data_IF_726478076187
#
_entry.id   IF_726478076187
#
_cell.length_a   1.000
_cell.length_b   1.000
_cell.length_c   1.000
_cell.angle_alpha   90.00
_cell.angle_beta   90.00
_cell.angle_gamma   90.00
#
_symmetry.space_group_name_H-M   'P 1'
#
loop_
_entity.id
_entity.type
_entity.pdbx_description
1 polymer ?
#
# COMPACT_ATOMS: atom_id res chain seq x y z
N UNK A 1 4.78 3.59 -34.80
CA UNK A 1 6.02 4.97 -35.07
C UNK A 1 6.20 4.25 -36.03
N UNK A 2 6.58 5.57 -37.19
CA UNK A 2 6.83 5.01 -38.90
C UNK A 2 8.10 4.77 -39.09
N UNK A 3 8.36 4.48 -40.40
CA UNK A 3 9.83 4.05 -40.68
C UNK A 3 9.92 5.51 -41.19
N UNK A 4 10.91 6.19 -41.04
CA UNK A 4 11.50 7.87 -41.68
C UNK A 4 12.77 7.33 -42.72
N UNK A 5 12.62 8.18 -43.47
CA UNK A 5 13.27 8.56 -44.60
C UNK A 5 14.15 9.60 -44.63
N UNK A 6 15.33 9.67 -44.28
CA UNK A 6 16.05 10.67 -44.63
C UNK A 6 16.50 11.05 -46.04
N UNK A 7 17.03 12.20 -45.90
CA UNK A 7 17.41 12.92 -47.21
C UNK A 7 18.32 12.65 -47.79
N UNK A 8 19.38 11.60 -47.67
CA UNK A 8 20.50 10.91 -48.18
C UNK A 8 19.74 9.45 -48.78
N UNK A 9 18.43 9.45 -48.38
CA UNK A 9 17.60 8.37 -49.30
C UNK A 9 17.66 7.08 -48.22
N UNK A 10 18.46 7.32 -47.04
CA UNK A 10 18.31 6.15 -45.91
C UNK A 10 17.31 5.89 -45.45
N UNK A 11 17.01 4.68 -44.69
CA UNK A 11 15.80 5.10 -44.18
C UNK A 11 15.63 4.36 -42.90
N UNK A 12 15.60 4.94 -41.21
CA UNK A 12 15.57 4.87 -40.13
C UNK A 12 14.95 4.04 -39.49
N UNK A 13 14.53 2.75 -39.26
CA UNK A 13 13.56 1.96 -38.91
C UNK A 13 13.93 1.76 -37.04
N UNK A 14 12.51 2.08 -36.71
CA UNK A 14 12.58 2.27 -35.07
C UNK A 14 12.94 0.79 -34.69
N UNK A 15 14.00 0.61 -33.72
CA UNK A 15 14.31 -0.21 -32.51
C UNK A 15 13.00 -1.09 -32.43
N UNK A 16 12.77 -2.39 -32.63
CA UNK A 16 11.78 -3.27 -32.11
C UNK A 16 10.91 -3.06 -32.60
N UNK A 17 10.19 -2.07 -33.62
CA UNK A 17 9.23 -2.04 -34.71
C UNK A 17 8.75 -0.14 -34.00
N UNK A 18 9.24 0.29 -33.00
CA UNK A 18 8.66 1.27 -32.51
C UNK A 18 8.18 0.96 -30.69
N UNK A 19 8.72 0.10 -30.13
CA UNK A 19 8.71 0.21 -28.68
C UNK A 19 9.66 1.29 -27.78
N UNK A 20 8.80 1.90 -27.26
CA UNK A 20 9.63 2.66 -26.15
C UNK A 20 9.71 1.46 -24.85
N UNK A 21 11.41 1.74 -24.67
CA UNK A 21 11.32 1.09 -23.11
C UNK A 21 11.00 2.38 -21.87
N UNK A 22 10.18 2.36 -21.44
CA UNK A 22 10.06 2.91 -20.28
C UNK A 22 10.48 1.76 -18.93
N UNK A 23 11.30 2.74 -18.20
CA UNK A 23 11.28 1.82 -16.78
C UNK A 23 10.48 1.56 -15.61
N UNK A 24 10.22 0.75 -15.47
CA UNK A 24 9.11 0.15 -14.43
C UNK A 24 10.31 0.20 -12.98
N UNK A 25 9.92 1.02 -12.25
CA UNK A 25 10.83 0.60 -11.05
C UNK A 25 9.53 -0.37 -10.20
N UNK A 26 10.60 -1.67 -9.49
CA UNK A 26 9.38 -2.37 -8.49
C UNK A 26 10.35 -1.81 -6.82
N UNK A 27 9.64 -2.17 -5.92
CA UNK A 27 9.56 -1.51 -4.87
C UNK A 27 9.57 -3.08 -4.19
N UNK A 28 10.02 -3.53 -2.40
CA UNK A 28 10.26 -4.46 -2.10
C UNK A 28 8.88 -4.64 -0.86
N UNK A 29 8.04 -5.11 -0.71
CA UNK A 29 7.02 -4.86 -0.45
C UNK A 29 7.30 -4.71 1.14
N UNK A 30 8.00 -5.18 1.69
CA UNK A 30 8.21 -5.10 3.15
C UNK A 30 8.57 -3.88 3.59
N UNK A 31 9.29 -2.45 2.87
CA UNK A 31 9.48 -1.02 2.67
C UNK A 31 8.44 -0.06 2.16
N UNK A 32 7.46 -0.48 1.05
CA UNK A 32 6.78 0.26 -0.03
C UNK A 32 5.58 -0.33 0.77
N UNK A 33 4.73 0.11 2.24
CA UNK A 33 3.64 0.22 2.48
C UNK A 33 2.62 0.81 2.05
N UNK A 34 2.74 1.90 0.93
CA UNK A 34 2.07 3.01 0.26
C UNK A 34 1.62 1.86 -1.11
N UNK A 35 2.02 0.96 -1.70
CA UNK A 35 1.26 -0.16 -2.32
C UNK A 35 0.36 -0.98 -1.83
N UNK A 36 1.18 -1.83 -0.78
CA UNK A 36 0.22 -2.77 -0.07
C UNK A 36 0.24 -2.76 1.42
N UNK A 37 0.03 -2.22 2.52
CA UNK A 37 -0.27 -1.58 4.03
C UNK A 37 -1.54 -2.60 4.45
N UNK A 38 -1.95 -3.54 3.77
CA UNK A 38 -2.75 -4.23 4.43
C UNK A 38 -2.77 -5.99 4.94
N UNK A 39 -1.33 -6.26 4.36
CA UNK A 39 -0.75 -7.85 4.68
C UNK A 39 0.03 -7.58 6.00
N UNK A 40 0.15 -8.04 6.40
CA UNK A 40 0.85 -9.05 7.74
C UNK A 40 0.21 -7.79 8.68
N UNK A 41 -0.77 -6.99 9.08
CA UNK A 41 -1.74 -6.58 9.63
C UNK A 41 -2.67 -7.35 10.33
N UNK A 42 -2.04 -7.31 11.77
CA UNK A 42 -2.53 -8.42 13.48
C UNK A 42 -4.17 -7.53 13.66
N UNK A 43 -3.87 -6.15 13.67
CA UNK A 43 -4.65 -5.27 13.59
C UNK A 43 -6.19 -5.42 13.29
N UNK A 44 -5.80 -5.33 11.19
CA UNK A 44 -7.23 -5.42 10.42
C UNK A 44 -7.78 -6.91 10.79
N UNK A 45 -6.23 -7.96 10.54
CA UNK A 45 -7.29 -9.24 11.11
C UNK A 45 -7.87 -9.26 12.44
N UNK A 46 -7.53 -8.47 13.04
CA UNK A 46 -8.49 -8.51 14.46
C UNK A 46 -10.09 -7.62 14.13
N UNK A 47 -9.69 -6.67 13.26
CA UNK A 47 -10.71 -6.09 12.93
C UNK A 47 -11.76 -6.70 12.24
N UNK A 48 -11.24 -7.27 11.05
CA UNK A 48 -12.12 -9.19 10.37
C UNK A 48 -13.04 -9.66 10.87
N UNK A 49 -12.31 -10.11 12.43
CA UNK A 49 -12.86 -11.37 12.85
C UNK A 49 -13.60 -10.83 13.85
N UNK A 50 -13.66 -9.66 14.27
CA UNK A 50 -14.55 -8.38 15.01
C UNK A 50 -15.99 -8.58 13.47
N UNK A 51 -15.52 -7.97 12.74
CA UNK A 51 -16.99 -8.12 11.46
C UNK A 51 -17.53 -9.30 11.43
N UNK A 52 -16.83 -10.41 11.23
CA UNK A 52 -17.29 -11.61 10.96
C UNK A 52 -18.42 -12.21 12.61
N UNK A 53 -17.93 -11.89 13.73
CA UNK A 53 -19.06 -11.84 15.04
C UNK A 53 -20.38 -10.99 14.80
N UNK A 54 -20.08 -9.53 13.77
CA UNK A 54 -20.95 -8.35 13.92
C UNK A 54 -22.74 -8.88 13.03
N UNK A 55 -23.57 -8.69 14.15
CA UNK A 55 -25.06 -9.05 13.98
C UNK A 55 -25.47 -8.90 12.42
N UNK A 56 -24.46 -7.59 11.76
CA UNK A 56 -25.09 -7.32 10.32
C UNK A 56 -24.76 -7.92 9.30
N UNK A 57 -23.28 -8.48 9.55
CA UNK A 57 -22.84 -9.79 8.76
C UNK A 57 -23.13 -11.29 9.39
N UNK A 58 -23.66 -11.56 10.12
CA UNK A 58 -24.21 -12.73 10.47
C UNK A 58 -25.89 -12.50 10.26
N UNK A 59 -25.96 -11.46 9.48
CA UNK A 59 -27.65 -11.37 8.83
C UNK A 59 -27.82 -11.31 7.57
N UNK A 60 -26.67 -10.84 6.72
CA UNK A 60 -26.02 -11.32 6.07
C UNK A 60 -25.89 -12.63 5.25
N UNK A 61 -25.08 -13.37 6.17
CA UNK A 61 -24.64 -14.50 5.79
C UNK A 61 -25.70 -15.24 6.36
N UNK A 62 -26.56 -15.65 6.80
CA UNK A 62 -27.74 -16.27 7.21
C UNK A 62 -29.09 -16.02 6.21
N UNK A 63 -28.88 -14.74 5.21
CA UNK A 63 -29.94 -14.53 4.40
C UNK A 63 -29.59 -15.36 3.04
N UNK A 64 -28.25 -15.68 2.72
CA UNK A 64 -27.68 -15.94 1.76
C UNK A 64 -27.27 -17.12 2.27
N UNK A 65 -27.68 -18.00 3.11
CA UNK A 65 -26.65 -19.53 3.69
C UNK A 65 -26.83 -20.63 2.45
N UNK A 66 -28.18 -20.69 2.05
CA UNK A 66 -28.77 -21.18 1.16
C UNK A 66 -27.82 -21.05 -0.31
N UNK A 67 -27.54 -20.07 -0.71
CA UNK A 67 -26.95 -19.87 -1.83
C UNK A 67 -26.05 -20.33 -1.99
N UNK A 68 -25.42 -19.52 -1.24
CA UNK A 68 -23.57 -19.84 -0.93
C UNK A 68 -23.32 -21.63 -0.98
N UNK A 69 -24.29 -22.60 0.07
CA UNK A 69 -24.08 -23.82 0.12
C UNK A 69 -24.24 -24.29 -0.83
N UNK A 70 -24.93 -23.73 -2.00
CA UNK A 70 -25.07 -24.33 -3.40
C UNK A 70 -24.34 -24.21 -4.25
N UNK A 71 -23.12 -23.26 -3.90
CA UNK A 71 -21.90 -22.98 -4.89
C UNK A 71 -21.08 -24.39 -4.74
N UNK A 72 -21.09 -25.27 -3.73
CA UNK A 72 -20.55 -26.45 -3.49
C UNK A 72 -20.18 -27.43 -4.58
N UNK A 73 -21.68 -27.06 -5.23
CA UNK A 73 -21.67 -27.60 -6.67
C UNK A 73 -20.27 -27.71 -8.08
N UNK A 74 -20.17 -25.87 -7.59
CA UNK A 74 -19.25 -25.65 -8.43
C UNK A 74 -17.51 -25.59 -8.41
N UNK A 75 -17.34 -25.53 -7.02
CA UNK A 75 -16.11 -25.37 -6.62
C UNK A 75 -15.43 -26.20 -5.63
N UNK A 76 -16.53 -27.64 -5.68
CA UNK A 76 -15.48 -28.98 -4.81
C UNK A 76 -15.69 -29.06 -3.54
N UNK A 77 -14.47 -29.05 -2.48
CA UNK A 77 -14.45 -29.00 -1.38
C UNK A 77 -13.64 -27.77 -0.89
N UNK A 78 -13.75 -26.54 -2.15
CA UNK A 78 -13.58 -25.40 -1.03
C UNK A 78 -14.51 -25.07 -0.14
N UNK A 79 -14.04 -24.02 1.04
CA UNK A 79 -14.69 -23.79 1.62
C UNK A 79 -16.27 -22.50 1.00
N UNK A 80 -17.55 -22.25 1.25
CA UNK A 80 -18.10 -21.83 0.51
C UNK A 80 -18.89 -20.92 1.74
N UNK A 81 -17.83 -20.74 2.68
CA UNK A 81 -18.15 -19.75 4.09
C UNK A 81 -18.71 -17.92 3.22
N UNK A 82 -19.15 -17.13 3.73
CA UNK A 82 -19.69 -15.74 3.66
C UNK A 82 -17.96 -15.31 3.80
N UNK A 83 -17.15 -15.24 5.23
CA UNK A 83 -15.99 -15.39 5.28
C UNK A 83 -15.35 -15.10 4.14
N UNK A 84 -15.47 -16.75 3.74
CA UNK A 84 -14.44 -16.91 2.48
C UNK A 84 -14.55 -16.53 1.56
N UNK A 85 -14.68 -15.53 1.27
CA UNK A 85 -14.92 -15.17 -0.19
C UNK A 85 -14.93 -16.09 -1.60
N UNK A 86 -15.55 -16.89 -1.95
CA UNK A 86 -15.37 -17.87 -3.17
C UNK A 86 -14.90 -17.07 -4.44
N UNK A 87 -15.54 -15.99 -4.84
CA UNK A 87 -15.88 -15.51 -5.80
C UNK A 87 -14.70 -14.89 -6.47
N UNK A 88 -13.30 -15.02 -5.75
CA UNK A 88 -12.12 -14.73 -6.36
C UNK A 88 -11.61 -16.11 -7.25
N UNK A 89 -12.10 -17.11 -6.92
CA UNK A 89 -11.40 -18.41 -7.64
C UNK A 89 -13.20 -18.34 -8.80
N UNK A 90 -14.26 -18.31 -8.43
CA UNK A 90 -15.16 -18.18 -9.59
C UNK A 90 -15.47 -17.54 -10.53
N UNK A 91 -14.67 -16.37 -10.32
CA UNK A 91 -14.55 -15.52 -11.09
C UNK A 91 -13.69 -15.93 -12.44
N UNK A 92 -12.25 -16.11 -11.94
CA UNK A 92 -11.46 -16.81 -12.62
C UNK A 92 -11.71 -17.92 -13.24
N UNK A 93 -12.55 -19.02 -13.20
CA UNK A 93 -13.15 -19.72 -13.66
C UNK A 93 -13.96 -19.30 -14.73
N UNK A 94 -14.96 -18.39 -14.53
CA UNK A 94 -15.88 -18.02 -15.26
C UNK A 94 -15.29 -17.37 -16.61
N UNK A 95 -14.51 -16.65 -16.14
CA UNK A 95 -13.40 -15.75 -17.65
C UNK A 95 -13.07 -17.01 -18.34
N UNK A 96 -11.76 -17.46 -17.89
CA UNK A 96 -10.93 -18.77 -18.25
C UNK A 96 -11.32 -20.09 -19.22
N UNK A 97 -12.05 -20.18 -18.09
CA UNK A 97 -12.69 -22.13 -18.44
C UNK A 97 -14.37 -22.04 -19.20
N UNK A 98 -13.96 -22.09 -20.33
CA UNK A 98 -15.65 -22.32 -21.24
C UNK A 98 -16.42 -23.27 -20.55
N UNK A 99 -16.10 -24.33 -19.89
CA UNK A 99 -16.95 -25.38 -19.39
C UNK A 99 -17.23 -25.28 -18.40
N UNK A 100 -16.55 -24.13 -17.04
CA UNK A 100 -17.45 -23.56 -16.17
C UNK A 100 -18.65 -22.51 -16.78
N UNK A 101 -18.60 -21.57 -17.61
CA UNK A 101 -19.19 -20.57 -18.29
C UNK A 101 -20.20 -20.61 -18.76
N UNK A 102 -20.30 -22.62 -19.44
CA UNK A 102 -21.08 -23.06 -19.12
C UNK A 102 -22.65 -23.46 -18.19
N UNK A 103 -21.88 -24.04 -17.44
CA UNK A 103 -22.55 -24.45 -16.46
C UNK A 103 -23.37 -23.24 -14.85
N UNK A 104 -22.38 -22.33 -15.35
CA UNK A 104 -22.70 -21.45 -14.32
C UNK A 104 -23.29 -20.11 -14.81
N UNK A 105 -24.44 -19.73 -14.86
CA UNK A 105 -25.40 -18.87 -15.00
C UNK A 105 -24.69 -17.33 -14.64
N UNK A 106 -24.60 -16.59 -15.57
CA UNK A 106 -24.24 -15.42 -15.15
C UNK A 106 -25.25 -14.74 -14.05
N UNK A 107 -26.17 -14.40 -13.51
CA UNK A 107 -27.26 -14.25 -12.42
C UNK A 107 -26.46 -14.48 -11.69
N UNK A 108 -26.17 -16.15 -11.11
CA UNK A 108 -25.24 -16.55 -10.31
C UNK A 108 -23.90 -16.33 -9.90
N UNK A 109 -23.38 -15.84 -11.06
CA UNK A 109 -22.32 -14.78 -10.98
C UNK A 109 -22.21 -13.24 -10.51
N UNK A 110 -23.48 -13.04 -10.69
CA UNK A 110 -23.82 -11.75 -9.99
C UNK A 110 -23.89 -11.37 -8.68
N UNK A 111 -24.23 -12.41 -8.29
CA UNK A 111 -25.02 -12.48 -7.00
C UNK A 111 -23.99 -12.74 -6.35
N UNK A 112 -22.73 -13.66 -6.73
CA UNK A 112 -21.45 -13.92 -5.88
C UNK A 112 -20.69 -12.89 -5.90
N UNK A 113 -20.77 -12.51 -6.95
CA UNK A 113 -20.10 -10.80 -6.77
C UNK A 113 -20.80 -9.81 -6.24
N UNK A 114 -21.71 -9.57 -6.16
CA UNK A 114 -22.40 -8.63 -5.17
C UNK A 114 -22.09 -9.22 -3.69
N UNK A 115 -22.02 -10.61 -3.25
CA UNK A 115 -21.75 -10.95 -1.53
C UNK A 115 -19.94 -10.57 -1.47
N UNK A 116 -19.17 -10.51 -2.75
CA UNK A 116 -17.93 -10.11 -2.72
C UNK A 116 -17.88 -8.56 -1.98
N UNK A 117 -18.56 -8.13 -2.94
CA UNK A 117 -18.34 -6.72 -2.95
C UNK A 117 -18.69 -6.52 -1.34
N UNK A 118 -20.15 -6.41 -0.91
CA UNK A 118 -20.19 -6.46 0.65
C UNK A 118 -19.27 -6.78 1.83
N UNK A 119 -18.54 -7.89 1.45
CA UNK A 119 -17.42 -8.24 2.37
C UNK A 119 -16.51 -7.42 2.20
N UNK A 120 -16.01 -7.27 1.39
CA UNK A 120 -14.84 -6.39 1.08
C UNK A 120 -14.44 -5.12 1.42
N UNK A 121 -16.17 -4.67 1.07
CA UNK A 121 -15.99 -3.34 1.22
C UNK A 121 -16.46 -3.19 3.04
N UNK A 122 -16.81 -3.81 3.57
CA UNK A 122 -16.93 -3.92 5.08
C UNK A 122 -15.29 -4.35 5.54
N UNK A 123 -14.56 -5.34 5.44
CA UNK A 123 -13.19 -5.31 5.46
C UNK A 123 -12.27 -4.29 5.08
N UNK A 124 -12.56 -3.61 4.25
CA UNK A 124 -11.43 -2.56 3.45
C UNK A 124 -11.75 -0.93 3.74
N UNK A 125 -13.12 -0.78 4.25
CA UNK A 125 -13.51 0.42 4.38
C UNK A 125 -14.11 0.51 5.85
N UNK A 126 -14.43 2.22 6.59
CA UNK A 126 -14.30 2.49 7.63
C UNK A 126 -14.84 3.64 7.23
N UNK A 127 -15.90 4.40 7.96
CA UNK A 127 -16.98 5.39 8.02
C UNK A 127 -15.77 6.38 8.42
N UNK A 128 -14.66 5.96 9.75
CA UNK A 128 -14.05 6.42 10.87
C UNK A 128 -12.76 6.87 9.56
N UNK A 129 -12.35 7.52 9.60
CA UNK A 129 -11.27 7.73 8.79
C UNK A 129 -10.19 7.52 8.90
N UNK A 130 -9.38 7.52 10.35
CA UNK A 130 -8.27 6.61 11.18
C UNK A 130 -8.59 5.11 11.61
N UNK A 131 -9.10 4.37 11.15
CA UNK A 131 -9.98 3.13 11.70
C UNK A 131 -9.05 2.39 10.60
N UNK A 132 -8.29 1.25 11.20
CA UNK A 132 -7.30 -0.10 10.34
C UNK A 132 -8.09 -0.40 9.32
N UNK A 133 -9.19 -0.57 9.31
CA UNK A 133 -10.03 -1.24 8.00
C UNK A 133 -9.28 -0.28 6.68
N UNK A 134 -9.71 1.21 6.97
CA UNK A 134 -8.91 1.88 5.71
C UNK A 134 -7.20 1.97 5.29
N UNK A 135 -6.84 1.18 6.22
CA UNK A 135 -4.75 1.11 6.06
C UNK A 135 -4.57 0.86 4.87
N UNK A 136 -5.41 0.34 4.08
CA UNK A 136 -5.11 0.49 2.54
C UNK A 136 -4.86 1.46 1.97
N UNK A 137 -5.81 2.19 2.06
CA UNK A 137 -6.05 3.87 1.42
C UNK A 137 -5.44 5.01 2.28
N UNK A 138 -5.11 4.82 3.75
CA UNK A 138 -3.86 5.84 4.41
C UNK A 138 -2.41 5.45 4.15
N UNK A 139 -2.30 4.35 4.00
CA UNK A 139 -0.76 4.11 3.36
C UNK A 139 -0.45 4.92 1.70
N UNK A 140 -0.91 4.14 0.88
CA UNK A 140 -1.12 5.19 -0.49
C UNK A 140 -1.63 6.41 -0.41
N UNK A 141 -2.32 6.93 0.67
CA UNK A 141 -2.91 8.62 0.70
C UNK A 141 -1.18 9.40 0.86
N UNK A 142 -0.28 9.09 1.75
CA UNK A 142 0.87 9.37 2.34
C UNK A 142 1.84 9.75 0.37
N UNK A 143 1.53 8.45 -0.47
CA UNK A 143 2.57 8.61 -1.38
C UNK A 143 1.79 9.73 -2.42
N UNK A 144 -0.06 9.66 -2.35
CA UNK A 144 -0.46 10.44 -2.91
C UNK A 144 -0.25 12.03 -2.69
N UNK A 145 -0.30 12.28 -1.33
CA UNK A 145 0.34 13.59 -0.48
C UNK A 145 1.50 13.88 -1.07
N UNK A 146 2.46 13.25 -1.09
CA UNK A 146 3.79 14.17 -1.70
C UNK A 146 3.52 14.06 -2.95
N UNK A 147 3.11 13.37 -4.32
CA UNK A 147 2.86 13.31 -5.33
C UNK A 147 2.01 15.10 -5.37
N UNK A 148 1.35 14.89 -4.91
CA UNK A 148 0.61 16.40 -4.96
C UNK A 148 1.59 17.36 -4.65
N UNK A 149 2.60 17.64 -3.63
CA UNK A 149 3.50 18.49 -3.61
C UNK A 149 4.34 19.07 -4.82
N UNK A 150 4.84 17.02 -5.13
CA UNK A 150 5.58 17.50 -6.32
C UNK A 150 4.75 18.44 -7.81
N UNK A 151 3.87 17.88 -7.71
CA UNK A 151 3.41 18.12 -9.13
C UNK A 151 2.97 19.96 -9.07
N UNK A 152 2.94 20.57 -7.83
CA UNK A 152 2.30 22.08 -7.23
C UNK A 152 3.90 22.48 -7.42
N UNK A 153 4.75 22.14 -7.47
CA UNK A 153 6.03 22.92 -7.40
C UNK A 153 6.76 22.85 -8.89
N UNK A 154 6.15 24.21 -9.37
CA UNK A 154 7.02 24.74 -10.54
C UNK A 154 8.05 24.26 -11.21
N UNK A 155 9.23 23.71 -10.40
CA UNK A 155 10.61 23.26 -10.22
C UNK A 155 10.67 21.84 -10.33
N UNK A 156 9.47 21.50 -10.12
CA UNK A 156 9.57 19.46 -9.94
C UNK A 156 9.53 19.69 -11.26
N UNK A 157 10.30 18.67 -12.17
CA UNK A 157 9.96 18.20 -13.57
C UNK A 157 9.28 16.51 -13.77
N UNK A 158 9.19 16.02 -12.63
CA UNK A 158 7.79 15.31 -12.30
C UNK A 158 6.28 15.68 -13.22
N UNK A 159 5.68 14.77 -14.00
CA UNK A 159 4.41 15.55 -14.80
C UNK A 159 3.25 14.39 -14.60
N UNK A 160 4.26 13.11 -14.29
CA UNK A 160 3.37 11.46 -14.10
C UNK A 160 3.82 10.49 -13.21
N UNK A 161 3.18 9.61 -12.70
CA UNK A 161 3.34 9.08 -11.86
C UNK A 161 2.46 7.89 -11.93
N UNK A 162 2.66 6.97 -12.25
CA UNK A 162 1.80 5.52 -12.33
C UNK A 162 1.93 4.06 -11.45
N UNK A 163 1.12 3.88 -10.42
CA UNK A 163 1.02 3.15 -9.44
C UNK A 163 0.13 2.12 -9.67
N UNK A 164 1.34 0.60 -10.14
CA UNK A 164 0.17 -0.71 -10.34
C UNK A 164 -0.29 -1.10 -8.52
N UNK A 165 -0.96 -1.48 -8.56
CA UNK A 165 -1.31 -2.02 -6.99
C UNK A 165 -2.43 -2.96 -6.96
N UNK A 166 -2.94 -3.65 -6.06
CA UNK A 166 -4.39 -4.40 -5.71
C UNK A 166 -5.62 -3.90 -5.87
N UNK A 167 -6.77 -4.14 -5.39
CA UNK A 167 -8.05 -3.56 -5.35
C UNK A 167 -8.33 -3.05 -4.19
N UNK A 168 -7.44 -2.96 -3.18
CA UNK A 168 -8.25 -3.00 -1.81
C UNK A 168 -7.84 -1.64 -1.22
N UNK A 169 -6.59 -0.84 -1.67
CA UNK A 169 -6.30 0.64 -1.78
C UNK A 169 -7.17 1.50 -2.68
N UNK A 170 -7.87 0.76 -3.21
CA UNK A 170 -9.58 1.46 -3.99
C UNK A 170 -10.69 1.44 -3.50
N UNK A 171 -10.72 0.64 -2.59
CA UNK A 171 -11.87 0.18 -1.37
C UNK A 171 -11.71 1.55 -0.75
N UNK A 172 -10.16 1.15 0.03
CA UNK A 172 -10.28 2.67 0.85
C UNK A 172 -10.16 4.34 0.77
N UNK A 173 -9.37 4.44 -0.61
CA UNK A 173 -9.82 5.61 -0.87
C UNK A 173 -10.60 6.03 -1.54
N UNK A 174 -11.91 5.18 -2.19
CA UNK A 174 -13.25 5.68 -1.87
C UNK A 174 -13.84 5.97 -0.67
N UNK A 175 -13.98 5.15 0.47
CA UNK A 175 -14.31 5.80 1.79
C UNK A 175 -13.46 7.07 2.29
N UNK A 176 -12.10 7.02 2.14
CA UNK A 176 -11.45 8.08 2.37
C UNK A 176 -12.02 9.27 2.22
N UNK A 177 -11.83 9.79 0.46
CA UNK A 177 -12.29 10.56 -0.36
C UNK A 177 -13.87 10.75 -0.80
N UNK A 178 -14.46 9.75 0.10
CA UNK A 178 -16.22 10.28 0.31
C UNK A 178 -16.93 9.82 -0.84
N UNK A 179 -16.14 9.23 -1.92
CA UNK A 179 -16.59 9.29 -2.78
C UNK A 179 -18.32 8.81 -3.14
N UNK A 180 -18.62 7.57 -2.56
CA UNK A 180 -18.74 6.56 -2.58
C UNK A 180 -20.45 7.10 -2.03
N UNK A 181 -20.55 8.14 -1.19
CA UNK A 181 -21.26 9.23 -0.53
C UNK A 181 -23.29 9.97 -1.72
N UNK A 182 -22.48 9.89 -2.55
CA UNK A 182 -23.35 10.04 -3.98
C UNK A 182 -23.22 9.16 -5.10
N UNK A 183 -22.23 7.78 -4.92
CA UNK A 183 -22.18 6.75 -5.85
C UNK A 183 -22.12 5.29 -5.05
N UNK A 184 -22.99 5.11 -4.54
CA UNK A 184 -22.72 3.53 -3.81
C UNK A 184 -22.88 2.39 -4.94
N UNK A 185 -22.47 2.73 -6.16
CA UNK A 185 -22.13 1.47 -7.05
C UNK A 185 -20.46 1.40 -6.96
N UNK A 186 -19.87 2.45 -6.30
CA UNK A 186 -18.17 2.14 -6.06
C UNK A 186 -17.83 1.30 -4.77
N UNK A 187 -19.16 1.11 -4.05
CA UNK A 187 -18.92 0.08 -3.08
C UNK A 187 -18.49 -1.55 -2.94
N UNK A 188 -17.54 -1.65 -3.63
CA UNK A 188 -16.90 -2.85 -3.78
C UNK A 188 -15.50 -2.56 -4.44
N UNK A 189 -15.31 -4.22 -4.78
CA UNK A 189 -14.01 -4.26 -5.83
C UNK A 189 -14.57 -3.88 -6.98
N UNK A 190 -13.11 -2.94 -7.55
CA UNK A 190 -13.36 -2.89 -8.45
C UNK A 190 -12.89 -3.92 -9.76
N UNK A 191 -13.17 -3.71 -11.26
CA UNK A 191 -13.35 -4.41 -12.53
C UNK A 191 -11.56 -4.76 -12.36
N UNK A 192 -10.84 -5.75 -13.02
CA UNK A 192 -9.65 -5.31 -13.78
C UNK A 192 -9.06 -4.13 -14.53
N UNK A 193 -7.83 -3.53 -14.59
CA UNK A 193 -7.59 -2.96 -15.31
C UNK A 193 -7.71 -1.28 -14.85
N UNK A 194 -8.92 -1.62 -13.18
CA UNK A 194 -8.90 0.09 -13.12
C UNK A 194 -8.21 0.83 -12.81
N UNK A 195 -8.65 1.97 -12.81
CA UNK A 195 -7.76 3.32 -12.64
C UNK A 195 -8.40 4.41 -12.01
N UNK A 196 -7.83 4.73 -10.83
CA UNK A 196 -8.10 6.34 -10.47
C UNK A 196 -7.07 7.10 -10.90
N UNK A 197 -7.40 8.41 -11.42
CA UNK A 197 -6.69 9.55 -11.87
C UNK A 197 -7.05 10.71 -11.07
N UNK A 198 -5.83 11.10 -10.38
CA UNK A 198 -5.24 12.22 -9.32
C UNK A 198 -4.91 13.50 -10.67
N UNK A 199 -5.64 14.02 -10.80
CA UNK A 199 -5.06 15.45 -11.53
C UNK A 199 -5.26 16.59 -10.89
N UNK A 200 -3.73 17.31 -11.37
CA UNK A 200 -3.67 18.67 -10.26
C UNK A 200 -3.97 19.40 -11.38
N UNK A 201 -4.25 20.22 -10.86
CA UNK A 201 -5.25 22.00 -12.26
C UNK A 201 -4.86 23.00 -12.15
N UNK A 202 -4.76 23.53 -12.56
CA UNK A 202 -4.76 25.69 -12.56
C UNK A 202 -5.93 25.80 -13.57
N UNK A 203 -6.29 27.14 -12.93
CA UNK A 203 -7.67 27.77 -13.75
C UNK A 203 -6.79 29.35 -13.83
N UNK A 204 -7.20 29.58 -14.93
CA UNK A 204 -6.68 30.86 -15.26
C UNK A 204 -7.24 32.27 -14.42
N UNK A 205 -8.56 31.48 -14.00
CA UNK A 205 -9.73 32.73 -13.18
C UNK A 205 -10.02 31.76 -12.14
N UNK A 206 -9.07 31.37 -10.96
CA UNK A 206 -9.48 30.94 -9.93
C UNK A 206 -9.60 31.52 -9.07
N UNK A 207 -10.62 30.90 -8.52
CA UNK A 207 -11.33 32.68 -7.03
C UNK A 207 -10.05 32.72 -5.92
N UNK A 208 -9.11 31.87 -5.95
CA UNK A 208 -7.95 31.81 -4.97
C UNK A 208 -7.02 32.02 -5.74
N UNK A 209 -6.07 33.12 -5.74
CA UNK A 209 -4.80 33.16 -6.65
C UNK A 209 -3.92 32.15 -6.55
N UNK A 210 -3.09 31.53 -6.96
CA UNK A 210 -2.01 30.75 -7.27
C UNK A 210 -2.59 29.34 -6.74
N UNK A 211 -4.04 29.18 -6.44
CA UNK A 211 -4.51 28.30 -5.87
C UNK A 211 -4.40 26.74 -7.22
N UNK A 212 -3.91 26.05 -6.48
CA UNK A 212 -3.94 24.45 -7.44
C UNK A 212 -5.41 23.91 -6.97
N UNK A 213 -6.18 22.56 -7.97
CA UNK A 213 -7.21 22.31 -7.49
C UNK A 213 -6.48 20.92 -7.91
N UNK A 214 -7.64 19.92 -7.50
CA UNK A 214 -7.59 18.73 -7.69
C UNK A 214 -8.49 17.94 -7.77
N UNK A 215 -8.58 17.26 -8.85
CA UNK A 215 -9.84 16.46 -9.37
C UNK A 215 -9.54 14.77 -9.47
N UNK A 216 -10.33 14.09 -9.05
CA UNK A 216 -10.43 12.77 -8.87
C UNK A 216 -11.43 12.01 -9.98
N UNK A 217 -10.92 11.74 -11.05
CA UNK A 217 -11.37 10.42 -11.99
C UNK A 217 -11.00 8.90 -11.72
N UNK A 218 -12.34 8.18 -12.25
CA UNK A 218 -12.04 6.77 -11.67
C UNK A 218 -12.54 6.22 -13.27
N UNK A 219 -12.10 5.04 -13.09
CA UNK A 219 -12.33 4.08 -14.74
C UNK A 219 -12.35 3.11 -13.95
N UNK A 220 -13.51 2.18 -13.87
CA UNK A 220 -13.65 0.62 -14.34
C UNK A 220 -13.49 -0.19 -14.61
N UNK A 221 -11.98 0.03 -15.21
CA UNK A 221 -11.86 -1.41 -16.04
C UNK A 221 -11.85 -1.32 -17.01
N UNK A 222 -11.22 -2.16 -18.19
CA UNK A 222 -11.83 -2.18 -19.54
C UNK A 222 -13.21 -1.83 -20.02
N UNK A 223 -14.09 -2.74 -19.27
CA UNK A 223 -15.12 -2.01 -19.32
C UNK A 223 -15.57 -0.88 -19.89
N UNK A 224 -15.12 -0.32 -18.82
CA UNK A 224 -15.80 1.04 -19.32
C UNK A 224 -15.07 2.22 -20.36
N UNK A 225 -15.48 3.40 -21.42
CA UNK A 225 -15.09 3.49 -22.14
C UNK A 225 -13.67 4.35 -21.69
N UNK A 226 -14.00 5.38 -20.70
CA UNK A 226 -13.66 6.06 -20.38
C UNK A 226 -13.76 6.63 -18.93
N UNK A 227 -12.54 7.86 -18.58
CA UNK A 227 -12.54 8.35 -16.82
C UNK A 227 -13.59 9.10 -17.25
N UNK A 228 -14.12 9.00 -15.43
CA UNK A 228 -14.93 9.45 -15.03
C UNK A 228 -14.85 10.93 -13.92
N UNK A 229 -15.72 11.80 -13.90
CA UNK A 229 -14.78 12.47 -12.53
C UNK A 229 -16.19 12.14 -11.68
N UNK A 230 -15.72 12.22 -10.46
CA UNK A 230 -16.38 11.79 -9.41
C UNK A 230 -16.77 12.91 -8.18
N UNK A 231 -17.26 13.54 -7.70
CA UNK A 231 -17.19 14.50 -5.96
C UNK A 231 -16.47 14.17 -5.17
N UNK A 232 -15.48 14.69 -4.45
CA UNK A 232 -14.79 14.11 -2.92
C UNK A 232 -14.95 15.14 -1.92
N UNK A 233 -15.09 14.79 -0.84
CA UNK A 233 -14.83 15.46 0.36
C UNK A 233 -16.04 15.75 0.96
N UNK A 234 -17.35 15.07 0.64
CA UNK A 234 -18.74 15.66 0.57
C UNK A 234 -19.12 16.71 -0.53
N UNK A 235 -18.65 17.05 -1.21
CA UNK A 235 -18.95 17.93 -2.15
C UNK A 235 -20.18 17.38 -3.48
N UNK A 236 -21.24 18.06 -3.64
CA UNK A 236 -21.85 17.58 -4.38
C UNK A 236 -21.77 17.20 -5.95
N UNK A 237 -22.60 16.26 -6.22
CA UNK A 237 -22.38 16.55 -8.02
C UNK A 237 -21.97 17.85 -8.87
N UNK A 238 -21.49 16.86 -9.92
CA UNK A 238 -20.84 18.59 -10.50
C UNK A 238 -19.99 19.19 -9.90
N UNK A 239 -19.66 19.31 -8.51
CA UNK A 239 -18.22 20.00 -8.02
C UNK A 239 -17.14 19.05 -7.87
N UNK A 240 -16.68 18.84 -9.15
CA UNK A 240 -15.45 17.64 -9.33
C UNK A 240 -14.08 18.25 -8.64
N UNK A 241 -14.08 19.75 -8.91
CA UNK A 241 -12.33 19.90 -8.25
C UNK A 241 -12.65 20.61 -6.93
N UNK A 242 -11.46 19.74 -6.02
CA UNK A 242 -11.39 20.59 -4.81
C UNK A 242 -10.17 21.65 -5.06
N UNK A 243 -10.41 22.71 -4.10
CA UNK A 243 -8.90 23.23 -3.61
C UNK A 243 -7.55 22.41 -3.11
N UNK A 244 -6.41 22.23 -3.48
CA UNK A 244 -5.91 21.39 -3.20
C UNK A 244 -5.20 21.83 -1.62
N UNK A 245 -5.28 22.88 -0.99
CA UNK A 245 -4.84 23.26 0.47
C UNK A 245 -5.89 22.06 0.85
N UNK A 246 -7.34 22.15 1.04
CA UNK A 246 -8.40 21.70 1.63
C UNK A 246 -8.22 20.23 1.51
N UNK A 247 -7.94 19.64 0.63
CA UNK A 247 -7.88 18.40 0.23
C UNK A 247 -6.72 17.38 1.15
N UNK A 248 -5.16 18.33 0.90
CA UNK A 248 -4.17 18.24 2.05
C UNK A 248 -4.88 17.85 3.26
N UNK A 249 -5.69 19.48 4.02
CA UNK A 249 -6.04 19.77 5.27
C UNK A 249 -6.98 18.56 5.45
N UNK A 250 -7.57 18.12 4.99
CA UNK A 250 -8.65 16.90 4.91
C UNK A 250 -8.16 15.37 5.43
N UNK A 251 -7.04 15.16 4.21
CA UNK A 251 -6.90 13.92 4.68
C UNK A 251 -5.42 14.17 5.12
N UNK A 252 -4.27 14.92 5.17
CA UNK A 252 -2.99 14.46 6.37
C UNK A 252 -3.59 13.83 7.20
N UNK A 253 -4.24 14.10 8.04
CA UNK A 253 -3.78 13.57 9.30
C UNK A 253 -4.03 11.86 9.72
N UNK A 254 -4.52 11.71 8.01
CA UNK A 254 -4.97 10.21 8.00
C UNK A 254 -4.00 9.43 6.75
N UNK A 255 -2.87 10.24 6.94
CA UNK A 255 -1.87 9.30 5.78
C UNK A 255 -0.60 8.83 7.02
N UNK A 256 -0.69 7.63 6.93
CA UNK A 256 0.47 6.97 7.27
C UNK A 256 1.57 6.35 6.54
N UNK A 257 2.49 7.37 6.77
CA UNK A 257 3.51 7.65 5.98
C UNK A 257 4.53 7.24 6.71
N UNK A 258 5.04 6.71 8.20
CA UNK A 258 6.26 5.82 8.59
C UNK A 258 6.20 4.80 8.87
N UNK A 259 7.01 3.48 8.25
CA UNK A 259 7.08 2.40 8.42
C UNK A 259 6.72 2.13 10.20
N UNK A 260 6.82 2.64 11.14
CA UNK A 260 6.90 2.62 12.81
C UNK A 260 5.83 2.99 13.10
N UNK A 261 4.59 4.27 12.58
CA UNK A 261 3.82 4.60 12.46
C UNK A 261 2.67 2.81 12.23
N UNK A 262 2.57 2.62 11.44
CA UNK A 262 2.32 1.65 10.76
C UNK A 262 2.46 0.16 11.51
N UNK A 263 3.63 -0.50 12.19
CA UNK A 263 4.12 -1.17 13.01
C UNK A 263 2.98 -1.04 13.99
N UNK A 264 2.81 0.03 14.40
CA UNK A 264 2.80 0.22 15.93
C UNK A 264 0.98 0.23 15.61
N UNK A 265 0.05 0.21 14.48
CA UNK A 265 -1.02 0.47 14.24
C UNK A 265 -1.64 -0.99 14.12
N UNK A 266 -0.79 -1.43 13.55
CA UNK A 266 -1.00 -3.02 13.17
C UNK A 266 -0.70 -3.84 13.98
N UNK A 267 -0.11 -3.65 15.42
CA UNK A 267 0.04 -4.44 16.45
C UNK A 267 1.34 -5.55 15.76
N UNK A 268 2.52 -5.08 14.74
CA UNK A 268 2.78 -6.00 14.05
C UNK A 268 4.53 -5.96 15.06
N UNK A 269 5.00 -7.15 15.23
CA UNK A 269 6.32 -6.90 15.96
C UNK A 269 7.70 -7.10 15.28
N UNK A 270 6.93 -8.06 14.39
CA UNK A 270 7.76 -9.01 13.66
C UNK A 270 8.34 -8.97 11.73
N UNK A 271 7.31 -8.68 11.44
CA UNK A 271 7.18 -8.49 9.57
C UNK A 271 7.13 -7.08 9.31
N UNK A 272 7.69 -6.93 8.09
CA UNK A 272 7.56 -5.54 7.44
C UNK A 272 8.82 -4.69 8.06
N UNK A 273 9.69 -4.85 8.51
CA UNK A 273 10.94 -4.43 9.73
C UNK A 273 10.52 -3.39 10.98
N UNK A 274 9.43 -4.02 11.59
CA UNK A 274 8.84 -3.53 12.68
C UNK A 274 9.93 -4.39 13.96
N UNK A 275 10.20 -3.75 14.55
CA UNK A 275 11.27 -3.64 15.51
C UNK A 275 10.75 -4.92 16.54
N UNK A 276 11.72 -6.14 16.64
CA UNK A 276 11.52 -7.50 17.01
C UNK A 276 11.11 -6.48 18.84
N UNK A 277 10.01 -7.08 19.29
CA UNK A 277 9.21 -6.55 20.66
C UNK A 277 10.06 -6.86 21.82
N UNK A 278 11.09 -7.95 21.64
CA UNK A 278 12.14 -8.18 22.52
C UNK A 278 13.61 -7.49 22.86
N UNK A 279 13.66 -6.73 21.11
CA UNK A 279 14.76 -5.35 21.34
C UNK A 279 14.10 -4.30 21.77
N UNK A 280 12.71 -3.79 21.44
CA UNK A 280 12.27 -2.76 22.08
C UNK A 280 11.79 -2.89 23.53
N UNK A 281 11.65 -3.73 23.77
CA UNK A 281 11.87 -4.39 25.78
C UNK A 281 12.91 -4.58 25.86
N UNK A 282 14.20 -4.81 25.37
CA UNK A 282 15.48 -4.49 25.58
C UNK A 282 16.01 -3.14 25.47
N UNK A 283 15.83 -2.12 24.86
CA UNK A 283 16.06 -1.00 24.42
C UNK A 283 15.44 -0.38 25.86
N UNK A 284 14.07 -0.91 26.54
CA UNK A 284 13.03 0.11 27.22
C UNK A 284 13.63 -0.47 29.00
N UNK A 285 14.27 -1.74 28.66
CA UNK A 285 14.76 -2.21 30.04
C UNK A 285 16.19 -1.60 30.43
N UNK A 286 16.66 -0.92 29.46
CA UNK A 286 17.91 0.16 29.52
C UNK A 286 17.76 1.52 30.00
N UNK A 287 16.24 2.18 29.42
CA UNK A 287 16.35 3.11 29.58
C UNK A 287 15.61 2.61 31.09
N UNK A 288 14.79 1.96 31.97
CA UNK A 288 14.36 2.02 33.08
C UNK A 288 16.30 2.04 34.05
N UNK A 289 17.23 0.81 33.60
CA UNK A 289 18.58 0.97 34.24
C UNK A 289 18.85 1.79 34.61
N UNK A 290 19.18 2.95 33.16
CA UNK A 290 19.93 4.15 33.57
C UNK A 290 19.11 4.95 34.75
N UNK A 291 17.33 5.03 34.96
CA UNK A 291 16.38 5.76 36.12
C UNK A 291 16.54 5.02 37.37
N UNK A 292 17.42 3.33 37.28
CA UNK A 292 17.37 2.52 38.32
C UNK A 292 18.77 2.78 38.87
N UNK A 293 20.21 3.05 38.46
CA UNK A 293 21.44 4.19 38.84
C UNK A 293 21.22 4.50 39.92
N UNK A 294 20.04 4.85 40.85
CA UNK A 294 20.62 4.97 42.64
C UNK A 294 21.05 6.81 42.87
N UNK A 295 20.70 7.05 41.34
CA UNK A 295 20.76 8.81 42.16
C UNK A 295 19.47 9.52 42.38
N UNK A 296 18.34 8.96 42.31
CA UNK A 296 16.83 9.79 42.84
C UNK A 296 16.51 8.52 43.96
N UNK A 297 17.06 8.25 45.17
CA UNK A 297 16.73 7.83 46.02
C UNK A 297 16.58 8.55 47.52
N UNK A 298 15.69 9.45 47.66
CA UNK A 298 15.11 9.86 49.03
C UNK A 298 14.12 11.14 49.19
N UNK A 299 13.11 11.35 49.70
CA UNK A 299 12.25 12.49 50.11
C UNK A 299 13.20 13.34 50.66
N UNK A 300 12.85 14.62 50.42
CA UNK A 300 12.09 15.52 51.24
C UNK A 300 12.43 16.94 50.42
N UNK A 301 11.08 18.31 49.92
CA UNK A 301 11.52 19.49 49.99
C UNK A 301 12.10 20.04 48.46
N UNK A 302 11.58 20.35 47.43
CA UNK A 302 12.10 21.16 46.57
C UNK A 302 12.36 22.35 46.17
N UNK A 303 14.15 22.57 46.67
CA UNK A 303 14.84 23.57 46.21
C UNK A 303 14.86 23.37 44.39
N UNK A 304 14.94 24.76 43.49
CA UNK A 304 14.93 25.00 42.52
C UNK A 304 16.69 25.24 41.87
N UNK A 305 17.33 23.97 42.27
CA UNK A 305 18.66 23.64 41.78
C UNK A 305 18.97 22.49 40.90
N UNK A 306 18.14 21.60 41.18
CA UNK A 306 17.92 19.98 40.35
C UNK A 306 17.76 20.19 39.17
N UNK A 307 16.71 21.49 38.19
CA UNK A 307 16.25 21.39 36.97
C UNK A 307 17.85 21.44 36.02
N UNK A 308 19.07 21.81 35.88
CA UNK A 308 20.35 22.00 35.56
C UNK A 308 21.16 20.74 35.18
N UNK A 309 21.18 19.87 35.65
CA UNK A 309 21.90 18.50 35.73
C UNK A 309 21.08 17.63 34.39
N UNK A 310 19.72 17.62 34.25
CA UNK A 310 19.04 17.24 33.08
C UNK A 310 19.47 17.75 32.21
N UNK A 311 19.52 18.80 31.97
CA UNK A 311 19.40 19.83 30.63
C UNK A 311 20.73 19.71 30.44
N UNK A 312 21.59 19.55 31.33
CA UNK A 312 23.52 19.16 30.72
C UNK A 312 23.69 17.81 30.27
N UNK A 313 22.97 16.70 30.67
CA UNK A 313 22.80 15.47 30.30
C UNK A 313 22.62 15.06 28.90
N UNK A 314 21.11 15.75 28.81
CA UNK A 314 20.60 15.57 27.15
C UNK A 314 21.84 16.27 26.04
N UNK A 315 21.82 17.70 26.76
CA UNK A 315 23.04 18.60 26.05
C UNK A 315 24.52 17.59 25.63
N UNK A 316 24.83 17.06 26.42
CA UNK A 316 25.54 16.47 26.22
C UNK A 316 25.81 14.87 25.18
N UNK A 317 25.02 14.23 25.66
CA UNK A 317 23.90 13.22 24.26
C UNK A 317 24.20 13.98 23.06
N UNK A 318 23.32 14.95 23.05
CA UNK A 318 23.20 15.88 21.35
C UNK A 318 24.34 15.98 21.08
N UNK A 319 24.91 16.64 22.03
CA UNK A 319 26.32 16.98 21.18
C UNK A 319 27.34 16.02 20.74
N UNK A 320 27.60 15.64 21.46
CA UNK A 320 28.17 13.63 21.00
C UNK A 320 27.62 13.20 19.86
N UNK A 321 26.37 13.20 19.93
CA UNK A 321 25.83 12.62 18.59
C UNK A 321 26.20 13.53 17.17
N UNK A 322 26.06 15.11 17.48
CA UNK A 322 26.19 15.62 16.72
C UNK A 322 27.95 15.53 16.04
N UNK A 323 28.62 15.36 16.80
CA UNK A 323 30.00 15.43 17.02
C UNK A 323 30.29 14.20 15.85
N UNK A 324 29.94 12.84 16.24
CA UNK A 324 29.45 11.94 15.61
C UNK A 324 29.37 11.99 14.28
N UNK A 325 27.84 12.59 13.98
CA UNK A 325 27.31 13.14 12.67
C UNK A 325 28.56 13.27 11.72
N UNK A 326 29.29 14.58 12.52
CA UNK A 326 29.98 15.50 11.67
C UNK A 326 31.50 14.90 11.21
N UNK A 327 32.02 14.04 12.13
CA UNK A 327 33.03 13.16 11.46
C UNK A 327 32.03 11.74 10.49
N UNK A 328 30.98 11.24 10.49
CA UNK A 328 30.90 10.44 9.36
C UNK A 328 29.88 11.05 8.16
N UNK A 329 30.09 12.21 8.52
CA UNK A 329 29.71 13.66 7.08
C UNK A 329 31.34 13.86 6.22
N UNK A 330 32.31 13.50 7.21
CA UNK A 330 33.97 14.10 6.74
C UNK A 330 33.92 15.62 6.69
N UNK A 331 33.36 16.46 7.42
CA UNK A 331 33.92 17.71 7.78
C UNK A 331 34.77 17.66 8.60
N UNK A 332 34.95 16.36 9.58
CA UNK A 332 36.42 16.98 10.47
C UNK A 332 36.90 16.05 10.25
N UNK A 333 37.79 16.04 8.82
CA UNK A 333 38.97 15.31 8.82
C UNK A 333 40.56 16.05 9.30
N UNK A 334 41.27 15.14 10.04
CA UNK A 334 42.46 15.12 10.37
C UNK A 334 42.92 15.27 9.37
N UNK A 335 43.25 16.62 9.06
CA UNK A 335 44.43 16.33 8.13
C UNK A 335 45.85 17.03 8.17
N UNK A 336 46.04 15.56 8.46
CA UNK A 336 47.58 14.82 8.67
C UNK A 336 48.16 15.63 6.90
N UNK A 337 49.07 17.06 6.95
CA UNK A 337 49.71 17.25 5.64
C UNK A 337 50.66 15.84 5.20
N UNK A 338 50.08 15.73 4.14
CA UNK A 338 50.75 14.81 2.81
C UNK A 338 50.36 15.47 1.67
N UNK A 339 50.52 16.37 1.13
CA UNK A 339 50.56 17.27 -0.48
C UNK A 339 50.92 16.26 -1.34
N UNK A 340 50.02 16.48 -2.37
CA UNK A 340 50.74 16.33 -3.56
C UNK A 340 49.68 17.36 -4.89
N UNK A 341 50.79 17.91 -5.72
CA UNK A 341 50.03 18.99 -6.87
C UNK A 341 49.79 17.62 -7.76
N UNK A 342 48.80 18.26 -8.50
CA UNK A 342 48.88 17.89 -10.31
C UNK A 342 47.18 17.82 -10.47
N UNK A 343 47.35 18.89 -11.69
CA UNK A 343 46.43 19.32 -12.52
C UNK A 343 45.99 18.38 -13.41
N UNK A 344 44.63 19.02 -13.91
CA UNK A 344 44.05 18.67 -14.89
C UNK A 344 42.65 18.59 -15.29
N UNK A 345 41.94 19.05 -16.41
CA UNK A 345 40.56 18.76 -16.97
C UNK A 345 38.91 19.39 -16.54
N UNK A 346 39.45 20.79 -17.11
CA UNK A 346 38.15 21.21 -17.20
C UNK A 346 37.22 20.81 -18.69
N UNK A 347 36.05 20.56 -18.21
CA UNK A 347 34.67 19.87 -18.96
C UNK A 347 33.34 20.47 -18.65
N UNK A 348 33.05 21.57 -19.19
CA UNK A 348 32.13 22.18 -19.52
C UNK A 348 30.98 21.14 -19.99
N UNK A 349 29.96 20.69 -19.27
CA UNK A 349 29.05 20.51 -20.40
C UNK A 349 27.73 21.55 -20.08
N UNK A 350 27.55 21.14 -21.34
CA UNK A 350 26.05 22.51 -21.78
C UNK A 350 24.63 21.61 -20.80
N UNK A 351 24.07 22.63 -20.43
CA UNK A 351 23.02 22.58 -20.45
C UNK A 351 21.66 22.47 -21.71
N UNK A 352 20.76 21.45 -21.95
CA UNK A 352 20.54 21.14 -22.93
C UNK A 352 18.61 20.91 -21.86
N UNK A 353 17.74 21.55 -22.21
CA UNK A 353 16.18 21.02 -22.28
C UNK A 353 16.13 19.71 -20.99
N UNK A 354 14.93 20.28 -19.59
CA UNK A 354 14.85 19.21 -19.20
C UNK A 354 13.23 18.65 -19.74
N UNK A 355 14.02 17.21 -20.43
CA UNK A 355 12.34 16.27 -20.53
C UNK A 355 11.67 16.01 -18.86
N UNK A 356 10.44 16.13 -19.24
CA UNK A 356 9.43 15.97 -17.91
C UNK A 356 9.94 14.69 -17.60
N UNK A 357 9.72 14.26 -16.26
CA UNK A 357 9.70 12.93 -15.58
C UNK A 357 8.50 11.79 -15.72
N UNK A 358 8.67 10.82 -15.78
CA UNK A 358 7.75 9.98 -15.43
C UNK A 358 8.12 8.61 -15.07
N UNK A 359 7.67 8.41 -14.03
CA UNK A 359 7.76 7.45 -12.58
C UNK A 359 6.69 6.45 -12.97
N UNK A 360 6.96 5.16 -12.82
CA UNK A 360 6.85 4.40 -13.16
C UNK A 360 6.74 3.01 -11.95
N UNK A 361 5.68 3.02 -11.00
CA UNK A 361 5.94 1.69 -9.79
C UNK A 361 5.23 0.59 -10.12
N UNK A 362 5.74 -0.59 -9.46
CA UNK A 362 5.02 -1.68 -9.78
C UNK A 362 5.40 -2.56 -8.38
N UNK A 363 4.20 -3.46 -8.11
CA UNK A 363 4.93 -4.48 -6.60
C UNK A 363 5.44 -5.56 -7.37
N UNK A 364 6.53 -6.16 -6.52
CA UNK A 364 6.95 -7.17 -6.95
C UNK A 364 6.19 -8.39 -6.55
N UNK A 365 5.16 -9.20 -6.82
CA UNK A 365 5.04 -10.61 -6.69
C UNK A 365 5.97 -11.08 -5.30
N UNK A 366 6.44 -11.26 -4.85
CA UNK A 366 6.77 -11.96 -3.57
C UNK A 366 6.64 -13.64 -3.92
N UNK A 367 7.48 -14.25 -4.29
CA UNK A 367 7.04 -16.04 -4.20
C UNK A 367 7.88 -16.10 -2.63
N UNK A 368 7.27 -16.66 -1.87
CA UNK A 368 7.10 -16.93 0.19
C UNK A 368 8.32 -18.14 -0.61
N UNK A 369 9.03 -18.20 1.10
CA UNK A 369 9.81 -19.06 1.44
C UNK A 369 11.12 -19.56 0.98
N UNK A 370 12.52 -18.90 1.50
CA UNK A 370 13.76 -20.07 1.67
C UNK A 370 13.87 -20.03 3.37
N UNK A 371 13.80 -20.88 3.58
CA UNK A 371 14.50 -21.23 5.45
C UNK A 371 15.89 -21.80 4.95
N UNK A 372 16.44 -21.05 5.37
CA UNK A 372 18.07 -21.57 5.96
C UNK A 372 18.26 -22.28 5.65
N UNK A 373 18.96 -23.95 5.14
CA UNK A 373 19.64 -24.42 4.99
C UNK A 373 21.25 -24.33 4.46
N UNK A 374 21.89 -25.45 5.09
CA UNK A 374 23.45 -24.86 5.36
C UNK A 374 24.18 -25.20 3.84
N UNK A 375 24.99 -24.63 3.47
CA UNK A 375 26.02 -24.33 2.55
C UNK A 375 26.71 -25.54 2.66
N UNK A 376 26.98 -26.09 1.44
CA UNK A 376 28.11 -26.97 1.04
C UNK A 376 28.49 -27.06 -0.53
N UNK A 377 29.66 -26.74 -0.51
CA UNK A 377 31.00 -26.58 -1.51
C UNK A 377 30.03 -26.92 -3.13
N UNK A 378 30.21 -26.30 -3.98
CA UNK A 378 31.12 -25.54 -5.03
C UNK A 378 31.10 -25.95 -6.42
N UNK A 379 30.61 -25.90 -7.63
CA UNK A 379 31.68 -26.02 -8.65
C UNK A 379 31.48 -24.89 -9.83
N UNK A 380 32.41 -23.94 -11.14
CA UNK A 380 32.41 -22.96 -11.29
C UNK A 380 31.41 -23.41 -12.73
N UNK A 381 31.42 -22.48 -13.82
CA UNK A 381 31.81 -22.68 -15.42
C UNK A 381 30.04 -21.73 -16.13
N UNK A 382 29.97 -20.87 -16.70
CA UNK A 382 30.28 -20.79 -17.90
C UNK A 382 29.01 -20.11 -18.58
N UNK A 383 28.11 -19.22 -19.03
CA UNK A 383 27.78 -18.33 -20.27
C UNK A 383 26.96 -19.54 -21.29
N UNK A 384 26.00 -18.22 -21.82
CA UNK A 384 25.00 -18.89 -22.62
C UNK A 384 24.26 -20.16 -23.15
N UNK A 385 22.98 -19.17 -23.13
CA UNK A 385 22.00 -20.13 -24.23
C UNK A 385 20.81 -19.05 -24.14
N UNK A 386 20.12 -18.29 -24.99
CA UNK A 386 19.21 -17.71 -25.55
C UNK A 386 18.08 -18.97 -25.65
N UNK A 387 17.30 -18.99 -25.24
CA UNK A 387 16.02 -20.25 -24.94
C UNK A 387 14.86 -19.36 -24.81
N UNK A 388 13.76 -19.46 -25.34
CA UNK A 388 12.47 -20.05 -25.10
C UNK A 388 11.69 -19.45 -24.06
N UNK A 389 10.78 -18.68 -24.88
CA UNK A 389 9.41 -18.33 -24.05
C UNK A 389 8.51 -19.97 -23.86
N UNK A 390 8.94 -19.82 -22.25
CA UNK A 390 8.44 -20.94 -21.51
C UNK A 390 6.60 -20.42 -21.08
N UNK A 391 6.21 -20.82 -22.01
CA UNK A 391 4.47 -21.00 -21.40
C UNK A 391 4.28 -21.46 -19.97
N UNK A 392 4.51 -20.08 -19.19
CA UNK A 392 3.92 -20.63 -17.56
C UNK A 392 2.81 -21.01 -17.11
N UNK A 393 1.84 -21.40 -16.91
CA UNK A 393 0.41 -21.85 -16.62
C UNK A 393 0.55 -22.18 -14.71
N UNK A 394 0.06 -20.78 -14.24
CA UNK A 394 0.00 -20.99 -12.77
C UNK A 394 0.94 -20.35 -11.81
N UNK A 395 1.14 -19.30 -11.69
CA UNK A 395 0.97 -18.38 -10.12
C UNK A 395 0.10 -17.36 -9.78
N UNK A 396 0.01 -17.81 -9.12
CA UNK A 396 -1.03 -16.56 -8.60
C UNK A 396 -1.27 -17.43 -7.32
N UNK A 397 -0.50 -17.37 -6.31
CA UNK A 397 -0.47 -16.91 -5.01
C UNK A 397 -1.19 -15.95 -4.19
N UNK A 398 -2.36 -15.98 -3.41
CA UNK A 398 -2.74 -16.25 -1.98
C UNK A 398 -1.92 -15.83 -1.32
N UNK A 399 -2.95 -15.08 -0.22
CA UNK A 399 -2.59 -15.03 1.21
C UNK A 399 -3.08 -16.58 1.82
N UNK A 400 -2.92 -17.16 2.17
CA UNK A 400 -3.18 -18.17 3.31
C UNK A 400 -3.31 -17.07 4.73
N UNK A 401 -4.01 -16.98 4.92
CA UNK A 401 -4.37 -16.85 6.76
C UNK A 401 -5.85 -17.45 6.82
N UNK A 402 -6.15 -18.73 6.50
CA UNK A 402 -7.07 -19.36 7.35
C UNK A 402 -7.08 -21.40 7.56
N UNK A 403 -5.33 -21.06 8.52
CA UNK A 403 -5.44 -22.33 8.56
C UNK A 403 -5.57 -22.31 10.52
N UNK A 404 -5.22 -21.57 10.71
CA UNK A 404 -5.82 -21.40 12.76
C UNK A 404 -7.30 -21.59 13.22
N UNK A 405 -8.15 -22.09 12.14
CA UNK A 405 -10.09 -22.01 12.94
C UNK A 405 -9.77 -23.40 13.22
N UNK A 406 -9.24 -24.53 13.00
CA UNK A 406 -9.60 -26.06 13.66
C UNK A 406 -8.97 -25.78 15.11
N UNK A 407 -10.26 -25.79 15.69
CA UNK A 407 -10.38 -25.75 16.98
C UNK A 407 -12.06 -25.08 17.23
N UNK A 408 -13.23 -25.13 17.10
CA UNK A 408 -13.79 -25.13 18.06
C UNK A 408 -14.61 -25.93 18.22
N UNK A 409 -15.05 -26.44 19.28
CA UNK A 409 -15.93 -27.93 19.80
C UNK A 409 -17.59 -27.15 19.70
N UNK A 410 -18.17 -28.27 18.95
CA UNK A 410 -19.55 -28.08 18.75
C UNK A 410 -20.17 -28.71 19.57
N UNK A 411 -20.39 -28.36 21.14
CA UNK A 411 -21.44 -28.38 21.57
C UNK A 411 -22.70 -28.10 21.72
N UNK A 412 -24.03 -29.08 21.04
CA UNK A 412 -25.15 -28.35 21.44
C UNK A 412 -25.45 -28.43 22.71
N UNK A 413 -26.79 -27.90 23.54
CA UNK A 413 -27.53 -28.58 24.85
C UNK A 413 -28.77 -28.55 23.81
N UNK A 414 -29.24 -30.11 24.00
CA UNK A 414 -30.43 -30.75 24.06
C UNK A 414 -30.81 -31.05 25.49
N UNK A 415 -32.54 -30.04 25.40
CA UNK A 415 -33.49 -30.92 26.45
C UNK A 415 -33.52 -30.45 27.96
N UNK A 416 -34.43 -29.33 27.89
CA UNK A 416 -34.72 -29.34 28.95
C UNK A 416 -36.65 -28.96 29.00
N UNK A 417 -36.99 -30.30 29.20
CA UNK A 417 -38.38 -30.37 29.87
C UNK A 417 -38.47 -29.49 30.86
N UNK A 418 -39.34 -29.00 31.10
CA UNK A 418 -40.65 -29.02 32.43
C UNK A 418 -41.55 -29.56 32.78
N UNK A 419 -41.84 -29.79 34.19
CA UNK A 419 -42.99 -30.27 34.09
C UNK A 419 -43.34 -29.66 35.86
N UNK A 420 -44.54 -29.23 35.54
CA UNK A 420 -45.39 -28.33 36.42
C UNK A 420 -45.54 -26.86 36.75
#
# INVERSE_FOLDING_TARGET
MANETLSDGSTVTPIGKGYQFVSVQTVDPNYALYMDGTTDCSALTAADNALYADPTFIAVAQNNSGFLEGLKQYVGDRPTLFSDMIYDYMNVQYIHNATFRQVVEAPTMAQVRTLANWNQWASYSSPTMGDVRNIGGQTMLSEILELTNRFADSNDSLKFALYGGSYKPFISLFQLFNVTQYHPELEGIVNYAAAISLEIREFANATVPNEYYIRFNFKNGTDDADFKPYPMLGRPDGQYDVPLSEFRTALSPYAISQPMTWCTLCKNTEDRMCPDASLLAALLNEVEAIQGSGLFASSHKLSAAVGGVIGALIALVLASLLVLALIGMGIMGWNGRRGRNGDAGMRRKSSTGGVGGVVVRAVAAASGKSRHMKKDSGFAGDSESVRGIVKNPGVYEMMDDIQELRHIPSRAPSDLHSPI
#
